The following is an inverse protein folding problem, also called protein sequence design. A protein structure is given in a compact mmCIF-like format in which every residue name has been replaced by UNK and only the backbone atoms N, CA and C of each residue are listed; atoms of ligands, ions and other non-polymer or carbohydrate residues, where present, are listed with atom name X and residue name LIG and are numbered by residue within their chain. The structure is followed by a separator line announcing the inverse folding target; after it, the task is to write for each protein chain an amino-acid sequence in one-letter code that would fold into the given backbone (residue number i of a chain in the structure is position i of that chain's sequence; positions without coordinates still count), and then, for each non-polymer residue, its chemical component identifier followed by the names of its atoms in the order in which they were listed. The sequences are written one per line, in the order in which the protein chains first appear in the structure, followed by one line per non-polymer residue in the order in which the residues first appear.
data_IF_735185779209
#
_entry.id   IF_735185779209
#
_cell.length_a   1.000
_cell.length_b   1.000
_cell.length_c   1.000
_cell.angle_alpha   90.00
_cell.angle_beta   90.00
_cell.angle_gamma   90.00
#
_symmetry.space_group_name_H-M   'P 1'
#
loop_
_entity.id
_entity.type
_entity.pdbx_description
1 polymer ?
#
# COMPACT_ATOMS: atom_id res chain seq x y z
N UNK A 1 15.90 11.52 9.02
CA UNK A 1 15.23 9.93 8.13
C UNK A 1 14.41 10.82 7.64
N UNK A 2 14.35 10.47 6.05
CA UNK A 2 13.69 10.40 4.99
C UNK A 2 12.16 9.89 5.39
N UNK A 3 11.12 10.16 5.08
CA UNK A 3 9.79 9.98 5.39
C UNK A 3 9.52 9.96 3.47
N UNK A 4 9.10 8.19 3.37
CA UNK A 4 8.58 7.99 2.29
C UNK A 4 7.32 7.73 1.50
N UNK A 5 6.72 7.42 0.36
CA UNK A 5 5.43 7.48 -0.18
C UNK A 5 4.51 6.95 0.81
N UNK A 6 4.91 5.89 0.90
CA UNK A 6 3.83 4.48 1.65
C UNK A 6 3.59 5.23 3.61
N UNK A 7 4.45 6.02 4.37
CA UNK A 7 4.64 6.73 5.25
C UNK A 7 3.94 8.16 5.28
N UNK A 8 3.82 8.55 4.18
CA UNK A 8 3.70 9.56 4.38
C UNK A 8 1.83 9.65 3.40
N UNK A 9 1.60 8.58 2.54
CA UNK A 9 -0.36 8.05 2.19
C UNK A 9 -0.56 7.84 4.04
N UNK A 10 0.05 7.29 4.81
CA UNK A 10 -0.42 6.59 5.99
C UNK A 10 -1.08 7.96 6.72
N UNK A 11 -0.12 8.70 7.02
CA UNK A 11 0.32 9.61 7.76
C UNK A 11 -1.09 11.05 7.61
N UNK A 12 -1.36 10.99 5.74
CA UNK A 12 -2.63 11.66 5.43
C UNK A 12 -3.41 11.08 6.16
N UNK A 13 -3.75 9.75 5.33
CA UNK A 13 -4.96 9.32 6.07
C UNK A 13 -5.41 8.84 7.27
N UNK A 14 -4.32 8.99 8.14
CA UNK A 14 -4.48 9.19 9.86
C UNK A 14 -4.55 10.30 10.19
N UNK A 15 -4.37 11.11 9.36
CA UNK A 15 -4.65 12.56 10.02
C UNK A 15 -6.14 13.17 9.46
N UNK A 16 -6.17 12.63 8.24
CA UNK A 16 -7.57 13.26 7.94
C UNK A 16 -8.86 12.30 8.78
N UNK A 17 -8.57 10.91 9.35
CA UNK A 17 -9.36 10.42 9.92
C UNK A 17 -9.54 11.46 11.26
N UNK A 18 -8.85 11.35 11.64
CA UNK A 18 -8.74 11.64 13.17
C UNK A 18 -9.35 13.34 13.53
N UNK A 19 -8.99 13.90 12.66
CA UNK A 19 -9.58 15.45 12.37
C UNK A 19 -11.13 15.64 11.84
N UNK A 20 -11.35 14.52 11.66
CA UNK A 20 -12.55 14.73 11.08
C UNK A 20 -13.31 13.86 12.04
N UNK A 21 -13.12 12.82 12.82
CA UNK A 21 -13.52 12.68 13.95
C UNK A 21 -13.62 13.53 15.32
N UNK A 22 -12.43 14.20 15.64
CA UNK A 22 -12.38 15.23 16.87
C UNK A 22 -13.51 16.29 15.63
N UNK A 23 -13.88 16.95 14.71
CA UNK A 23 -15.13 17.79 14.44
C UNK A 23 -16.23 17.20 14.16
N UNK A 24 -16.29 15.98 14.68
CA UNK A 24 -17.87 15.15 14.26
C UNK A 24 -18.49 15.12 13.05
N UNK A 25 -17.08 15.12 11.89
CA UNK A 25 -17.56 14.88 10.58
C UNK A 25 -17.00 13.50 9.47
N UNK A 26 -16.71 13.01 10.39
CA UNK A 26 -16.32 11.74 9.56
C UNK A 26 -17.98 10.90 9.80
N UNK A 27 -17.90 10.30 9.00
CA UNK A 27 -19.62 9.99 7.97
C UNK A 27 -19.37 8.15 7.70
N UNK A 28 -20.68 7.55 8.16
CA UNK A 28 -20.37 5.85 7.57
C UNK A 28 -20.20 5.93 6.13
N UNK A 29 -20.28 6.37 5.31
CA UNK A 29 -20.30 7.08 3.79
C UNK A 29 -19.27 7.55 3.42
N UNK A 30 -18.13 8.14 4.68
CA UNK A 30 -16.77 8.58 3.61
C UNK A 30 -16.07 7.19 3.80
N UNK A 31 -15.14 7.34 2.39
CA UNK A 31 -13.88 6.23 2.31
C UNK A 31 -13.20 6.40 1.52
N UNK A 32 -11.65 5.85 1.96
CA UNK A 32 -10.67 5.87 1.37
C UNK A 32 -9.95 4.63 -0.24
N UNK A 33 -8.84 5.21 -0.46
CA UNK A 33 -8.46 4.89 -1.85
C UNK A 33 -7.28 4.30 -1.59
N UNK A 34 -6.96 3.02 -2.04
CA UNK A 34 -5.15 3.03 -2.25
C UNK A 34 -5.05 1.96 -2.94
N UNK A 35 -4.08 2.49 -3.50
CA UNK A 35 -3.78 1.07 -4.86
C UNK A 35 -3.07 0.01 -4.10
N UNK A 36 -3.28 -1.04 -4.59
CA UNK A 36 -2.94 -2.96 -4.29
C UNK A 36 -1.63 -2.87 -4.02
N UNK A 37 -0.60 -2.52 -3.93
CA UNK A 37 1.18 -2.14 -3.68
C UNK A 37 0.98 -1.52 -2.57
N UNK A 38 -0.10 0.02 -2.45
CA UNK A 38 0.08 0.95 -1.35
C UNK A 38 0.43 -0.19 0.38
N UNK A 39 1.02 0.45 1.17
CA UNK A 39 1.13 -0.59 2.58
C UNK A 39 -0.52 -0.30 2.96
N UNK A 40 -0.34 -1.93 3.63
CA UNK A 40 -1.59 -2.08 4.38
C UNK A 40 -2.12 -1.86 5.67
N UNK A 41 -1.24 -0.68 6.35
CA UNK A 41 -1.12 0.22 7.39
C UNK A 41 -2.54 0.98 7.22
N UNK A 42 -2.61 1.99 5.87
CA UNK A 42 -3.87 2.20 6.00
C UNK A 42 -5.02 1.53 5.99
N UNK A 43 -4.91 0.01 5.68
CA UNK A 43 -6.38 -0.73 5.90
C UNK A 43 -6.71 -1.35 7.29
N UNK A 44 -5.56 -0.88 7.91
CA UNK A 44 -5.47 -1.05 9.29
C UNK A 44 -5.88 0.38 10.08
N UNK A 45 -5.45 1.27 9.66
CA UNK A 45 -6.05 2.54 10.18
C UNK A 45 -7.94 3.06 9.71
N UNK A 46 -8.31 2.43 8.48
CA UNK A 46 -9.21 2.68 7.75
C UNK A 46 -10.45 1.58 8.39
N UNK A 47 -10.00 0.25 9.06
CA UNK A 47 -10.74 -0.99 9.45
C UNK A 47 -10.98 -0.03 10.93
N UNK A 48 -9.81 0.12 11.82
CA UNK A 48 -10.21 0.52 13.25
C UNK A 48 -10.93 1.75 13.40
N UNK A 49 -11.19 2.77 12.29
CA UNK A 49 -12.15 3.50 12.17
C UNK A 49 -13.25 3.28 11.54
N UNK A 50 -13.70 2.36 11.04
CA UNK A 50 -14.86 1.67 9.95
C UNK A 50 -14.99 2.80 9.16
N UNK A 51 -14.28 3.09 8.58
CA UNK A 51 -14.16 3.84 7.33
C UNK A 51 -14.00 2.77 6.22
N UNK A 52 -14.58 2.98 5.03
CA UNK A 52 -14.53 1.73 3.90
C UNK A 52 -13.35 2.39 2.90
N UNK A 53 -12.30 1.20 2.67
CA UNK A 53 -11.38 1.44 2.29
C UNK A 53 -11.28 0.53 0.63
N UNK A 54 -11.02 1.20 -0.11
CA UNK A 54 -11.36 0.15 -1.84
C UNK A 54 -9.78 0.12 -2.08
N UNK A 55 -9.49 -0.87 -2.56
CA UNK A 55 -8.30 -0.93 -2.85
C UNK A 55 -8.27 -1.13 -5.11
N UNK A 56 -7.32 -0.29 -5.19
CA UNK A 56 -7.48 -0.50 -6.67
C UNK A 56 -6.37 -0.46 -7.56
N UNK A 57 -6.10 -0.56 -9.06
CA UNK A 57 -4.70 -0.78 -9.82
C UNK A 57 -4.12 0.76 -9.48
N UNK A 58 -2.76 0.50 -9.82
CA UNK A 58 -1.71 1.20 -9.78
C UNK A 58 -2.31 2.30 -11.15
N UNK A 59 -1.82 3.91 -10.64
CA UNK A 59 -2.47 5.05 -11.44
C UNK A 59 -4.08 5.77 -11.09
N UNK A 60 -3.59 7.06 -10.99
CA UNK A 60 -4.59 7.76 -10.43
C UNK A 60 -5.88 8.10 -10.97
N UNK A 61 -5.86 7.39 -12.18
CA UNK A 61 -7.33 7.34 -12.93
C UNK A 61 -8.17 6.05 -12.46
N UNK A 62 -7.13 4.73 -11.40
CA UNK A 62 -8.66 4.06 -10.64
C UNK A 62 -9.33 4.88 -9.61
N UNK A 63 -7.98 5.58 -9.35
CA UNK A 63 -8.77 6.43 -8.22
C UNK A 63 -9.56 7.59 -8.79
N UNK A 64 -9.66 8.43 -9.48
CA UNK A 64 -10.59 8.46 -10.08
C UNK A 64 -11.61 8.24 -10.53
N UNK A 65 -11.52 6.77 -10.71
CA UNK A 65 -12.53 5.93 -11.48
C UNK A 65 -13.58 5.78 -9.48
N UNK A 66 -12.68 5.25 -8.94
CA UNK A 66 -13.89 5.43 -7.61
C UNK A 66 -14.65 6.24 -6.93
N UNK A 67 -13.84 7.57 -7.04
CA UNK A 67 -14.39 8.16 -6.89
C UNK A 67 -15.75 9.17 -7.94
N UNK A 68 -15.57 8.88 -9.27
CA UNK A 68 -16.75 9.21 -10.24
C UNK A 68 -18.00 8.00 -9.50
N UNK A 69 -17.88 7.19 -9.54
CA UNK A 69 -18.74 5.52 -9.48
C UNK A 69 -19.21 6.12 -7.77
N UNK A 70 -19.14 6.68 -7.45
CA UNK A 70 -19.18 6.61 -5.72
C UNK A 70 -20.12 8.96 -5.64
N UNK A 71 -20.01 9.36 -6.65
CA UNK A 71 -20.77 10.45 -6.60
C UNK A 71 -21.88 10.89 -6.36
N UNK A 72 -22.27 11.64 -5.25
CA UNK A 72 -23.69 11.68 -4.94
C UNK A 72 -24.08 10.45 -3.92
N UNK A 73 -23.43 9.70 -4.00
CA UNK A 73 -23.57 8.60 -2.95
C UNK A 73 -22.61 8.33 -1.63
N UNK A 74 -21.52 8.33 -1.93
CA UNK A 74 -20.22 8.14 -0.76
C UNK A 74 -19.63 9.39 -1.11
N UNK A 75 -18.45 9.75 0.29
CA UNK A 75 -17.30 10.67 0.08
C UNK A 75 -16.45 10.30 0.05
N UNK A 76 -15.48 10.43 -1.00
CA UNK A 76 -14.29 10.22 -0.83
C UNK A 76 -13.51 11.07 0.15
N UNK A 77 -12.96 10.49 1.00
CA UNK A 77 -11.79 11.47 1.89
C UNK A 77 -10.50 11.51 1.81
N UNK A 78 -9.87 10.47 1.03
CA UNK A 78 -8.25 10.63 0.79
C UNK A 78 -8.16 9.36 -0.39
N UNK A 79 -6.73 9.55 -0.66
CA UNK A 79 -6.17 8.15 -1.18
C UNK A 79 -4.91 8.69 -2.36
N UNK A 80 -3.98 7.36 -2.09
CA UNK A 80 -2.85 7.73 -3.05
C UNK A 80 -2.35 6.31 -3.27
N UNK A 81 -0.77 6.83 -3.55
CA UNK A 81 0.03 5.55 -3.80
C UNK A 81 1.47 5.58 -3.19
N UNK A 82 1.86 4.44 -3.18
CA UNK A 82 3.37 4.56 -3.00
C UNK A 82 4.30 5.63 -3.38
N UNK A 83 4.15 6.26 -4.12
CA UNK A 83 4.90 6.91 -5.20
C UNK A 83 5.05 8.41 -5.06
N UNK A 84 4.13 8.69 -3.49
CA UNK A 84 4.00 9.98 -3.00
C UNK A 84 3.00 11.06 -3.86
N UNK A 85 2.03 10.05 -5.29
CA UNK A 85 0.91 10.56 -5.01
C UNK A 85 0.24 10.95 -4.36
N UNK A 86 -0.80 11.27 -3.85
CA UNK A 86 -2.33 11.55 -3.44
C UNK A 86 -2.94 12.64 -3.53
N UNK A 87 -3.95 12.29 -3.47
CA UNK A 87 -5.47 13.54 -3.20
C UNK A 87 -6.58 13.13 -2.39
N UNK A 88 -6.24 14.89 -1.47
CA UNK A 88 -6.97 14.75 -0.02
C UNK A 88 -7.94 14.74 -0.01
N UNK A 89 -8.98 15.33 -1.69
CA UNK A 89 -10.21 15.37 -2.10
C UNK A 89 -10.49 15.30 -2.75
N UNK A 90 -11.69 15.71 -3.39
CA UNK A 90 -12.76 14.94 -4.39
C UNK A 90 -12.47 16.06 -6.29
N UNK A 91 -12.50 16.94 -5.34
CA UNK A 91 -12.48 18.34 -6.61
C UNK A 91 -11.60 17.93 -7.74
N UNK A 92 -10.36 17.46 -7.75
CA UNK A 92 -9.49 17.06 -8.41
C UNK A 92 -9.67 15.30 -8.84
N UNK A 93 -9.30 14.84 -10.12
CA UNK A 93 -9.03 13.70 -10.66
C UNK A 93 -7.76 13.20 -10.61
N UNK A 94 -6.92 13.88 -10.09
CA UNK A 94 -4.94 13.11 -10.27
C UNK A 94 -5.09 14.01 -9.06
N UNK A 95 -3.97 13.25 -8.76
CA UNK A 95 -3.03 13.40 -7.83
C UNK A 95 -2.61 15.30 -7.45
N UNK A 96 -2.71 15.64 -6.61
CA UNK A 96 -2.66 17.28 -6.45
C UNK A 96 -1.75 17.26 -5.07
N UNK A 97 0.14 17.94 -5.72
CA UNK A 97 0.38 17.80 -5.35
C UNK A 97 0.76 19.31 -4.44
N UNK A 98 0.40 20.40 -4.65
CA UNK A 98 0.40 21.57 -3.83
C UNK A 98 -0.53 21.19 -3.09
N UNK A 99 -1.74 20.76 -2.99
CA UNK A 99 -2.49 20.36 -1.78
C UNK A 99 -1.90 19.23 -0.80
N UNK A 100 -1.09 18.36 -1.20
CA UNK A 100 -0.60 17.65 -0.74
C UNK A 100 0.70 18.00 0.18
N UNK A 101 1.30 18.80 -0.12
CA UNK A 101 2.45 20.25 0.39
C UNK A 101 1.21 21.07 1.87
N UNK A 102 0.45 21.35 1.22
CA UNK A 102 -0.23 21.76 2.00
C UNK A 102 -0.75 21.24 3.20
N UNK A 103 -1.06 19.69 3.04
CA UNK A 103 -1.75 18.69 4.08
C UNK A 103 -0.52 18.45 5.28
N UNK A 104 0.66 17.95 4.36
CA UNK A 104 1.69 17.73 5.04
C UNK A 104 2.45 19.04 5.99
N UNK A 105 2.41 19.88 5.33
CA UNK A 105 2.87 21.30 6.45
C UNK A 105 1.36 21.46 7.73
N UNK A 106 0.48 21.20 7.55
CA UNK A 106 -0.52 21.19 8.55
C UNK A 106 -0.13 19.96 9.27
N UNK A 107 0.05 18.96 8.86
CA UNK A 107 0.17 17.57 9.99
C UNK A 107 1.35 18.30 10.83
N UNK A 108 2.41 18.71 10.27
CA UNK A 108 3.70 18.83 11.10
C UNK A 108 3.13 19.69 11.96
N UNK A 109 2.19 21.23 11.85
CA UNK A 109 1.88 22.04 12.72
C UNK A 109 1.02 21.08 13.87
N UNK A 110 0.34 20.66 13.47
CA UNK A 110 -0.59 19.75 14.05
C UNK A 110 0.06 18.89 15.40
N UNK A 111 1.10 18.24 14.66
CA UNK A 111 2.14 17.37 15.72
C UNK A 111 2.76 18.38 16.40
N UNK A 112 3.19 19.33 15.97
CA UNK A 112 4.52 20.49 16.86
C UNK A 112 3.22 20.89 18.07
N UNK A 113 1.89 21.42 18.12
CA UNK A 113 1.10 22.05 18.90
C UNK A 113 0.47 20.70 19.84
N UNK A 114 1.36 19.07 19.80
CA UNK A 114 1.31 18.42 20.48
C UNK A 114 2.45 17.88 20.80
N UNK A 115 3.57 18.59 21.08
CA UNK A 115 4.72 18.59 21.55
C UNK A 115 5.29 17.45 20.62
N UNK A 116 4.76 17.22 19.31
CA UNK A 116 5.66 16.27 18.60
C UNK A 116 6.26 16.63 17.11
N UNK A 117 7.33 15.58 16.71
CA UNK A 117 7.49 15.88 15.63
C UNK A 117 6.73 14.53 14.62
N UNK A 118 6.83 14.56 13.01
CA UNK A 118 6.54 13.82 12.14
C UNK A 118 6.70 12.15 12.30
N UNK A 119 8.11 12.35 13.34
CA UNK A 119 9.16 11.15 13.42
C UNK A 119 7.91 10.46 14.57
N UNK A 120 7.49 11.20 15.48
CA UNK A 120 6.99 10.74 16.97
C UNK A 120 5.27 10.78 16.32
N UNK A 121 4.73 11.13 15.30
CA UNK A 121 3.38 10.48 15.02
C UNK A 121 3.46 9.30 13.67
N UNK A 122 4.74 9.06 13.11
CA UNK A 122 4.76 8.40 12.57
C UNK A 122 5.33 6.59 13.14
N UNK A 123 5.64 7.05 14.63
CA UNK A 123 6.01 5.92 15.52
C UNK A 123 4.66 5.91 16.09
N UNK A 124 3.75 7.06 16.73
CA UNK A 124 2.48 6.71 17.07
C UNK A 124 1.94 5.55 16.26
N UNK A 125 1.82 6.10 14.99
CA UNK A 125 0.50 5.14 13.72
C UNK A 125 1.22 3.86 14.09
N UNK A 126 2.50 3.49 13.75
CA UNK A 126 2.87 2.34 13.77
C UNK A 126 2.84 1.56 15.62
N UNK A 127 2.34 2.00 16.71
CA UNK A 127 2.15 1.59 17.30
C UNK A 127 0.85 1.20 17.55
N UNK A 128 0.39 1.90 17.33
CA UNK A 128 -1.38 1.83 17.54
C UNK A 128 -2.16 1.03 15.70
N UNK A 129 -1.52 1.30 14.96
CA UNK A 129 -1.80 0.28 13.75
C UNK A 129 -1.10 -0.69 13.45
N UNK A 130 0.12 -1.01 13.87
CA UNK A 130 1.01 -1.93 13.28
C UNK A 130 2.28 -1.47 12.36
N UNK A 131 3.02 -1.83 12.94
CA UNK A 131 4.42 -1.68 12.06
C UNK A 131 4.39 -2.69 10.62
N UNK A 132 4.93 -1.70 9.49
CA UNK A 132 5.51 -2.15 7.96
C UNK A 132 6.66 -1.85 7.76
N UNK A 133 7.46 -2.15 6.99
CA UNK A 133 8.26 -2.02 5.92
C UNK A 133 8.65 -2.50 4.43
N UNK A 134 8.44 -1.21 4.12
CA UNK A 134 8.14 -1.90 2.54
C UNK A 134 9.23 -1.26 1.72
N UNK A 135 9.73 -1.82 0.91
CA UNK A 135 11.02 -1.81 -0.42
C UNK A 135 10.93 -2.43 -1.48
N UNK A 136 10.95 -1.53 -2.27
CA UNK A 136 10.55 -1.74 -4.06
C UNK A 136 11.78 -2.36 -4.95
N UNK A 137 12.17 -3.26 -5.92
CA UNK A 137 13.09 -3.91 -5.90
C UNK A 137 12.37 -3.44 -7.51
N UNK A 138 13.47 -2.79 -8.42
CA UNK A 138 13.39 -2.56 -9.77
C UNK A 138 14.09 -3.56 -10.79
N UNK A 139 13.96 -4.22 -11.31
CA UNK A 139 14.61 -5.23 -12.11
C UNK A 139 14.95 -4.69 -13.54
N UNK A 140 15.75 -3.75 -14.18
CA UNK A 140 15.67 -3.63 -15.42
C UNK A 140 16.16 -4.52 -16.38
N UNK A 141 15.66 -5.00 -17.69
CA UNK A 141 15.92 -5.65 -18.80
C UNK A 141 16.18 -4.88 -20.16
N UNK A 142 17.30 -4.53 -20.27
CA UNK A 142 17.51 -3.54 -21.79
C UNK A 142 17.50 -4.14 -22.67
N UNK A 143 16.77 -3.52 -23.66
CA UNK A 143 16.22 -4.07 -25.34
C UNK A 143 15.22 -4.93 -25.63
N UNK A 144 15.15 -5.46 -26.67
CA UNK A 144 13.65 -6.03 -26.91
C UNK A 144 13.42 -7.91 -26.15
N UNK A 145 14.79 -8.10 -26.35
CA UNK A 145 15.02 -9.75 -25.56
C UNK A 145 14.41 -9.53 -23.95
N UNK A 146 14.69 -8.19 -23.38
CA UNK A 146 14.28 -8.21 -22.00
C UNK A 146 13.17 -8.05 -22.03
N UNK A 147 12.41 -7.06 -22.60
CA UNK A 147 10.59 -7.33 -22.84
C UNK A 147 10.17 -8.50 -22.49
N UNK A 148 10.76 -9.71 -23.27
CA UNK A 148 10.24 -11.10 -23.69
C UNK A 148 10.75 -12.02 -22.79
N UNK A 149 11.50 -11.41 -21.95
CA UNK A 149 12.25 -11.92 -20.72
C UNK A 149 11.55 -11.33 -19.24
N UNK A 150 10.92 -10.64 -19.24
CA UNK A 150 10.17 -10.16 -18.32
C UNK A 150 8.28 -10.70 -18.50
N UNK A 151 8.21 -10.67 -19.52
CA UNK A 151 7.04 -11.67 -19.59
C UNK A 151 7.11 -13.37 -19.84
N UNK A 152 7.87 -13.54 -19.75
CA UNK A 152 8.53 -14.70 -19.07
C UNK A 152 8.59 -15.11 -18.09
N UNK A 153 9.44 -14.13 -17.14
CA UNK A 153 9.17 -14.20 -15.64
C UNK A 153 7.41 -14.35 -15.01
N UNK A 154 7.00 -13.40 -15.28
CA UNK A 154 5.38 -13.84 -14.60
C UNK A 154 4.96 -14.48 -15.49
N UNK A 155 5.09 -15.15 -16.82
CA UNK A 155 4.79 -16.84 -16.62
C UNK A 155 4.53 -17.57 -15.60
N UNK A 156 6.27 -17.81 -15.99
CA UNK A 156 6.87 -18.60 -14.88
C UNK A 156 6.32 -18.46 -13.19
N UNK A 157 6.50 -17.31 -13.09
CA UNK A 157 5.73 -16.98 -11.65
C UNK A 157 3.92 -17.57 -11.26
N UNK A 158 3.54 -17.18 -12.58
CA UNK A 158 2.14 -18.11 -12.87
C UNK A 158 2.03 -19.67 -12.54
N UNK A 159 2.89 -20.23 -13.45
CA UNK A 159 3.07 -21.72 -13.64
C UNK A 159 3.50 -22.60 -12.52
N UNK A 160 4.67 -21.82 -11.58
CA UNK A 160 5.42 -22.09 -10.31
C UNK A 160 5.13 -20.91 -9.24
N UNK A 161 4.13 -20.55 -8.79
CA UNK A 161 3.85 -19.49 -7.50
C UNK A 161 5.06 -20.04 -6.43
N UNK A 162 6.00 -18.71 -6.03
CA UNK A 162 6.45 -19.33 -4.78
C UNK A 162 5.67 -19.96 -3.98
N UNK A 163 6.44 -20.72 -3.04
CA UNK A 163 5.81 -21.48 -1.71
C UNK A 163 5.72 -20.72 -0.39
N UNK A 164 7.39 -20.41 -0.60
CA UNK A 164 8.01 -19.52 0.89
C UNK A 164 8.43 -18.01 -0.21
N UNK A 165 8.58 -17.10 1.25
CA UNK A 165 9.04 -15.69 0.57
C UNK A 165 9.61 -15.58 2.19
N UNK A 166 11.33 -15.50 2.29
CA UNK A 166 11.90 -15.37 3.47
C UNK A 166 11.55 -15.88 4.19
N UNK A 167 11.53 -17.20 4.46
CA UNK A 167 11.72 -17.73 5.69
C UNK A 167 9.60 -18.26 6.26
N UNK A 168 9.14 -17.72 5.70
CA UNK A 168 7.31 -17.45 5.52
C UNK A 168 7.07 -18.27 4.40
N UNK A 169 5.50 -18.96 4.89
CA UNK A 169 5.13 -19.64 4.36
C UNK A 169 4.12 -19.24 3.30
N UNK A 170 4.25 -19.12 1.81
CA UNK A 170 2.67 -18.32 1.04
C UNK A 170 1.55 -19.01 1.36
N UNK A 171 0.55 -18.45 2.23
CA UNK A 171 -0.61 -18.57 2.00
C UNK A 171 -1.82 -18.09 1.35
N UNK A 172 -1.59 -17.58 0.34
CA UNK A 172 -2.67 -16.77 -0.74
C UNK A 172 -1.62 -16.14 -1.50
N UNK A 173 -2.34 -16.03 -2.86
CA UNK A 173 -2.29 -15.95 -4.09
C UNK A 173 -3.28 -15.07 -4.56
N UNK A 174 -2.70 -14.34 -5.20
CA UNK A 174 -3.99 -13.34 -5.78
C UNK A 174 -3.07 -13.06 -7.54
N UNK A 175 -3.75 -13.81 -8.37
CA UNK A 175 -3.78 -13.19 -9.54
C UNK A 175 -4.85 -12.27 -10.73
N UNK A 176 -4.26 -11.26 -10.39
CA UNK A 176 -5.50 -9.85 -11.26
C UNK A 176 -5.65 -10.18 -12.51
N UNK A 177 -4.53 -11.37 -13.16
CA UNK A 177 -4.73 -11.02 -14.57
C UNK A 177 -6.21 -12.49 -15.16
N UNK A 178 -6.01 -13.52 -14.11
CA UNK A 178 -7.16 -14.37 -14.06
C UNK A 178 -8.22 -14.13 -13.22
N UNK A 179 -7.93 -13.02 -12.07
CA UNK A 179 -8.91 -12.52 -11.03
C UNK A 179 -9.24 -13.51 -10.31
N UNK A 180 -8.38 -14.32 -9.75
CA UNK A 180 -8.55 -15.42 -8.83
C UNK A 180 -7.89 -15.38 -7.94
N UNK A 181 -8.02 -15.54 -6.49
CA UNK A 181 -7.28 -16.01 -5.20
C UNK A 181 -7.25 -17.17 -5.05
N UNK A 182 -6.36 -17.80 -4.27
CA UNK A 182 -5.73 -19.07 -4.41
C UNK A 182 -5.53 -19.54 -2.74
N UNK A 183 -5.65 -19.73 -1.99
CA UNK A 183 -5.72 -20.28 -0.75
C UNK A 183 -4.84 -21.37 -0.53
N UNK A 184 -4.08 -21.67 0.67
CA UNK A 184 -2.99 -22.96 0.68
C UNK A 184 -4.47 -23.75 1.11
N UNK A 185 -5.21 -23.75 1.52
CA UNK A 185 -5.72 -24.78 1.64
C UNK A 185 -6.74 -25.56 0.40
N UNK A 186 -6.20 -24.91 -1.03
CA UNK A 186 -6.73 -25.18 -2.07
C UNK A 186 -8.41 -24.70 -2.66
N UNK A 187 -8.45 -23.23 -1.45
CA UNK A 187 -9.47 -22.82 -1.74
C UNK A 187 -9.46 -21.88 -2.59
N UNK A 188 -10.21 -21.25 -3.55
CA UNK A 188 -10.25 -20.23 -4.88
C UNK A 188 -11.44 -19.46 -4.58
N UNK A 189 -11.39 -18.17 -4.68
CA UNK A 189 -12.26 -17.04 -4.84
C UNK A 189 -12.03 -16.35 -6.17
N UNK A 190 -13.05 -15.16 -6.25
CA UNK A 190 -13.11 -14.63 -7.23
C UNK A 190 -12.69 -13.19 -6.59
N UNK A 191 -11.78 -12.66 -7.16
CA UNK A 191 -11.25 -10.89 -6.98
C UNK A 191 -12.20 -10.36 -7.66
N UNK A 192 -12.97 -8.91 -6.59
CA UNK A 192 -13.78 -8.10 -7.06
C UNK A 192 -13.07 -7.05 -7.55
N UNK A 193 -12.33 -7.07 -9.04
CA UNK A 193 -11.82 -5.52 -9.91
C UNK A 193 -12.38 -5.47 -10.89
N UNK A 194 -12.00 -4.00 -11.44
CA UNK A 194 -12.81 -3.55 -12.53
C UNK A 194 -12.75 -3.92 -13.72
N UNK A 195 -11.49 -4.57 -13.88
CA UNK A 195 -10.51 -5.26 -15.16
C UNK A 195 -9.42 -6.20 -14.87
N UNK A 196 -8.82 -6.81 -15.54
CA UNK A 196 -7.87 -7.71 -14.90
C UNK A 196 -6.50 -6.38 -15.52
N UNK A 197 -5.81 -7.31 -14.62
CA UNK A 197 -4.35 -6.47 -15.01
C UNK A 197 -3.19 -7.49 -14.97
N UNK A 198 -2.10 -7.32 -15.17
CA UNK A 198 -0.69 -7.84 -14.71
C UNK A 198 -0.11 -7.71 -13.73
N UNK A 199 -0.72 -8.85 -13.02
CA UNK A 199 -0.12 -8.22 -11.34
C UNK A 199 0.22 -9.99 -10.27
N UNK A 200 0.56 -9.90 -9.60
CA UNK A 200 0.70 -10.78 -9.04
C UNK A 200 1.00 -10.89 -7.42
N UNK A 201 -0.19 -11.28 -6.36
CA UNK A 201 0.38 -10.80 -5.07
C UNK A 201 0.15 -12.26 -4.61
N UNK A 202 1.61 -12.17 -3.70
CA UNK A 202 1.47 -13.63 -2.89
C UNK A 202 1.42 -12.74 -0.86
N UNK A 203 0.92 -13.40 0.00
CA UNK A 203 0.68 -13.35 1.21
C UNK A 203 1.31 -14.68 1.83
N UNK A 204 2.07 -14.11 3.19
CA UNK A 204 2.69 -15.06 3.99
C UNK A 204 2.08 -15.25 4.88
N UNK A 205 1.73 -16.10 5.73
CA UNK A 205 1.52 -16.30 7.32
C UNK A 205 1.67 -15.37 8.25
N UNK A 206 2.73 -14.63 8.31
CA UNK A 206 3.40 -13.99 9.44
C UNK A 206 2.76 -12.39 8.40
N UNK A 207 2.17 -12.74 7.59
CA UNK A 207 1.36 -10.95 6.44
C UNK A 207 2.95 -10.34 5.73
N UNK A 208 3.90 -10.78 5.54
CA UNK A 208 4.77 -10.23 4.66
C UNK A 208 3.70 -9.95 2.91
N UNK A 209 3.85 -9.67 2.50
CA UNK A 209 3.02 -9.24 1.31
C UNK A 209 4.35 -9.12 0.28
N UNK A 210 4.08 -9.52 -1.03
CA UNK A 210 4.57 -9.11 -1.98
C UNK A 210 4.20 -9.11 -3.41
N UNK A 211 4.23 -8.00 -4.51
CA UNK A 211 3.76 -7.43 -5.33
C UNK A 211 4.61 -7.60 -6.60
N UNK A 212 4.35 -7.72 -7.17
CA UNK A 212 4.79 -8.17 -8.96
C UNK A 212 4.38 -7.73 -10.01
N UNK A 213 4.62 -6.61 -10.63
CA UNK A 213 4.43 -6.05 -11.63
C UNK A 213 5.31 -5.51 -12.60
N UNK A 214 4.69 -5.66 -14.49
CA UNK A 214 5.70 -4.94 -14.77
C UNK A 214 5.42 -3.77 -14.92
N UNK A 215 6.05 -3.07 -15.75
CA UNK A 215 6.19 -1.28 -16.20
C UNK A 215 5.27 -1.80 -17.85
N UNK A 216 4.51 -1.02 -17.97
CA UNK A 216 3.63 -0.49 -18.85
C UNK A 216 4.67 0.14 -20.16
N UNK A 217 5.33 0.58 -19.47
CA UNK A 217 5.95 1.95 -20.74
C UNK A 217 7.60 1.39 -20.51
N UNK A 218 8.03 0.58 -19.83
CA UNK A 218 9.61 0.41 -19.85
C UNK A 218 9.65 -1.36 -19.85
N UNK A 219 11.28 -1.41 -20.28
CA UNK A 219 11.65 -2.76 -19.88
C UNK A 219 11.61 -2.81 -18.40
N UNK A 220 10.93 -2.82 -17.57
CA UNK A 220 11.73 -3.29 -16.37
C UNK A 220 10.53 -4.19 -15.62
N UNK A 221 10.41 -5.04 -14.37
CA UNK A 221 9.62 -5.14 -13.28
C UNK A 221 9.77 -4.94 -12.20
N UNK A 222 8.54 -4.54 -11.36
CA UNK A 222 8.88 -3.85 -9.88
C UNK A 222 8.47 -4.97 -8.92
N UNK A 223 9.30 -5.46 -8.07
CA UNK A 223 8.83 -6.09 -6.63
C UNK A 223 8.34 -5.36 -5.70
N UNK A 224 7.46 -4.79 -5.16
CA UNK A 224 6.89 -4.47 -3.50
C UNK A 224 6.83 -5.29 -3.02
N UNK A 225 7.93 -4.84 -2.27
CA UNK A 225 7.80 -5.96 -0.54
C UNK A 225 7.36 -4.90 0.75
N UNK A 226 6.31 -5.85 1.49
CA UNK A 226 6.32 -5.39 2.88
C UNK A 226 5.85 -6.21 3.73
N UNK A 227 7.09 -5.91 4.54
CA UNK A 227 7.28 -6.80 6.21
C UNK A 227 6.86 -6.25 7.15
N UNK A 228 5.50 -6.93 7.66
CA UNK A 228 4.93 -6.57 8.97
C UNK A 228 5.94 -7.09 10.40
N UNK A 229 6.05 -6.28 11.28
CA UNK A 229 6.71 -6.98 12.41
C UNK A 229 5.66 -6.38 13.93
N UNK A 230 5.24 -7.85 14.42
CA UNK A 230 4.18 -8.05 15.14
C UNK A 230 4.95 -6.95 16.90
N UNK A 231 5.88 -6.92 16.99
CA UNK A 231 6.89 -7.03 18.41
C UNK A 231 6.84 -5.49 18.13
N UNK A 232 6.88 -4.40 17.19
CA UNK A 232 6.84 -2.91 17.45
C UNK A 232 5.42 -2.89 18.59
N UNK A 233 6.60 -1.94 19.08
CA UNK A 233 5.64 -1.23 20.56
C UNK A 233 5.98 0.27 20.66
N UNK A 234 7.09 0.86 20.69
CA UNK A 234 7.44 2.36 20.79
C UNK A 234 8.09 2.53 19.85
N UNK A 235 8.93 3.58 19.73
CA UNK A 235 10.06 4.19 19.36
C UNK A 235 11.03 3.60 19.79
N UNK A 236 11.73 3.12 20.81
CA UNK A 236 12.60 2.04 21.12
C UNK A 236 12.94 0.87 20.39
N UNK A 237 11.23 0.23 19.77
CA UNK A 237 11.52 -0.99 18.71
C UNK A 237 12.12 -0.16 17.24
N UNK A 238 11.73 0.66 17.34
CA UNK A 238 11.76 0.83 15.43
C UNK A 238 13.12 0.66 14.64
N UNK A 239 14.11 1.27 15.45
CA UNK A 239 15.48 0.69 14.66
C UNK A 239 15.47 -1.13 14.69
N UNK A 240 15.01 -1.76 15.46
CA UNK A 240 15.05 -3.21 15.75
C UNK A 240 14.13 -3.61 14.69
N UNK A 241 12.94 -2.92 14.65
CA UNK A 241 11.87 -3.66 14.04
C UNK A 241 12.56 -3.22 12.58
N UNK A 242 13.28 -2.33 11.98
CA UNK A 242 13.65 -1.76 10.88
C UNK A 242 14.40 -2.68 10.10
N UNK A 243 15.59 -3.18 11.07
CA UNK A 243 16.82 -4.21 10.92
C UNK A 243 16.27 -4.95 10.81
N UNK A 244 15.39 -5.78 11.61
CA UNK A 244 15.10 -7.21 11.75
C UNK A 244 13.53 -7.65 10.07
N UNK A 245 13.04 -6.33 9.72
CA UNK A 245 12.04 -6.22 8.19
C UNK A 245 13.22 -5.97 6.88
N UNK A 246 14.35 -5.23 7.17
CA UNK A 246 15.22 -5.31 6.37
C UNK A 246 15.58 -6.58 5.53
N UNK A 247 16.36 -7.24 7.03
CA UNK A 247 17.10 -8.76 6.46
C UNK A 247 16.37 -9.38 6.01
N UNK A 248 14.81 -9.69 6.36
CA UNK A 248 13.52 -10.64 5.46
C UNK A 248 13.79 -9.91 4.08
N UNK A 249 13.68 -8.55 4.14
CA UNK A 249 13.23 -8.10 2.84
C UNK A 249 14.80 -8.75 1.82
N UNK A 250 16.19 -8.62 2.41
CA UNK A 250 17.23 -9.27 1.87
C UNK A 250 17.12 -10.67 1.34
N UNK A 251 17.05 -11.33 2.49
CA UNK A 251 16.55 -12.88 1.98
C UNK A 251 15.02 -12.92 1.03
N UNK A 252 14.45 -12.35 0.99
CA UNK A 252 12.98 -12.09 -0.22
C UNK A 252 13.62 -11.96 -1.89
N UNK A 253 14.72 -10.78 -1.80
CA UNK A 253 15.30 -10.55 -2.87
C UNK A 253 16.11 -11.85 -3.67
N UNK A 254 16.68 -12.82 -2.80
CA UNK A 254 17.83 -14.15 -3.29
C UNK A 254 16.88 -14.65 -3.90
#
# INVERSE_FOLDING_TARGET
MIINGNQTAMMFCYYIIENKKKLGKLKPTDFLVKTIVTTEVIAEIAKKNNVELRDCYTGFKWIAREIAISEGKQQYIGGGEESFGFLPYDKVRDKDAPASICLICEIAAWAKDQGKTLYDLLVQIYAEYGFSKEFTVNVVRPGKTGADEIKQMMTDFRANPPQELGGSKVVTWKDYQSLEVKHADGSVEKLDMPATSNVLQWFCDDNTKVSVRPSGTEPKIKFYIEVKDPSFKCAGCYNRCTAAAMDKIEAIKK
#
